data_IF_995905273740
#
_entry.id   IF_995905273740
#
_cell.length_a   1.000
_cell.length_b   1.000
_cell.length_c   1.000
_cell.angle_alpha   90.00
_cell.angle_beta   90.00
_cell.angle_gamma   90.00
#
_symmetry.space_group_name_H-M   'P 1'
#
loop_
_entity.id
_entity.type
_entity.pdbx_description
1 polymer ?
#
# COMPACT_ATOMS: atom_id res chain seq x y z
N UNK A 1 21.33 -2.36 6.33
CA UNK A 1 20.06 -3.08 5.70
C UNK A 1 19.02 -2.13 5.52
N UNK A 2 18.31 -2.22 3.88
CA UNK A 2 17.94 -1.14 3.02
C UNK A 2 16.25 -1.25 4.24
N UNK A 3 16.00 -0.09 3.83
CA UNK A 3 14.68 0.05 4.15
C UNK A 3 13.44 0.88 2.89
N UNK A 4 12.09 0.52 2.77
CA UNK A 4 11.22 1.27 1.89
C UNK A 4 10.15 2.11 3.12
N UNK A 5 10.54 3.38 2.51
CA UNK A 5 9.54 4.32 3.17
C UNK A 5 8.05 4.10 2.99
N UNK A 6 6.80 3.31 2.92
CA UNK A 6 5.71 3.21 2.78
C UNK A 6 4.39 4.23 3.39
N UNK A 7 3.47 4.63 2.28
CA UNK A 7 2.64 5.36 3.00
C UNK A 7 1.68 3.95 2.67
N UNK A 8 0.54 4.00 4.10
CA UNK A 8 -0.49 2.81 3.93
C UNK A 8 -1.50 3.27 4.59
N UNK A 9 -2.76 2.09 4.29
CA UNK A 9 -3.72 2.47 4.78
C UNK A 9 -4.36 1.17 5.82
N UNK A 10 -5.25 1.70 6.96
CA UNK A 10 -5.86 0.35 7.48
C UNK A 10 -6.96 -0.55 7.06
N UNK A 11 -6.68 -1.61 6.59
CA UNK A 11 -7.90 -2.40 6.28
C UNK A 11 -9.05 -2.63 7.50
N UNK A 12 -9.79 -2.19 7.30
CA UNK A 12 -10.68 -2.38 8.39
C UNK A 12 -11.74 -4.11 7.83
N UNK A 13 -11.34 -5.25 8.18
CA UNK A 13 -12.03 -6.67 8.62
C UNK A 13 -11.16 -7.24 7.92
N UNK A 14 -9.74 -7.18 7.38
CA UNK A 14 -9.19 -8.43 6.90
C UNK A 14 -8.46 -9.29 8.27
N UNK A 15 -8.91 -10.60 8.34
CA UNK A 15 -8.10 -11.61 9.38
C UNK A 15 -6.99 -12.59 8.78
N UNK A 16 -6.04 -12.63 9.63
CA UNK A 16 -4.82 -13.93 9.11
C UNK A 16 -5.14 -15.28 7.98
N UNK A 17 -6.45 -15.65 8.53
CA UNK A 17 -6.63 -16.36 7.49
C UNK A 17 -7.29 -15.75 6.25
N UNK A 18 -7.17 -14.83 5.57
CA UNK A 18 -7.69 -13.77 4.09
C UNK A 18 -6.82 -13.73 3.67
N UNK A 19 -5.59 -14.11 4.01
CA UNK A 19 -4.18 -13.64 3.72
C UNK A 19 -3.38 -14.76 3.00
N UNK A 20 -3.29 -14.40 1.32
CA UNK A 20 -3.24 -15.05 0.52
C UNK A 20 -3.93 -15.75 -0.77
N UNK A 21 -5.09 -15.80 -0.37
CA UNK A 21 -6.71 -15.70 -0.78
C UNK A 21 -6.81 -13.92 -2.23
N UNK A 22 -5.96 -13.47 -2.11
CA UNK A 22 -6.03 -12.59 -3.20
C UNK A 22 -7.34 -11.39 -3.35
N UNK A 23 -7.66 -11.34 -2.23
CA UNK A 23 -8.79 -10.82 -1.55
C UNK A 23 -8.89 -9.35 -2.14
N UNK A 24 -9.72 -8.58 -2.55
CA UNK A 24 -9.44 -7.18 -3.17
C UNK A 24 -9.86 -6.35 -1.80
N UNK A 25 -9.24 -5.30 -1.06
CA UNK A 25 -9.30 -4.34 -0.32
C UNK A 25 -9.72 -3.32 -0.43
N UNK A 26 -10.41 -2.90 0.52
CA UNK A 26 -11.69 -1.63 0.55
C UNK A 26 -11.15 -0.72 1.26
N UNK A 27 -10.80 0.44 0.49
CA UNK A 27 -9.86 1.76 1.24
C UNK A 27 -10.91 3.11 0.65
N UNK A 28 -11.56 3.68 2.33
CA UNK A 28 -12.19 4.70 1.95
C UNK A 28 -11.02 6.20 2.42
N UNK A 29 -11.01 6.58 1.43
CA UNK A 29 -9.44 7.56 1.43
C UNK A 29 -9.83 9.06 2.38
N UNK A 30 -11.34 8.75 2.13
CA UNK A 30 -11.80 10.32 3.13
C UNK A 30 -12.41 9.49 4.70
N UNK A 31 -12.21 8.39 4.89
CA UNK A 31 -11.89 8.19 6.49
C UNK A 31 -11.06 7.37 6.82
N UNK A 32 -10.28 6.81 6.25
CA UNK A 32 -9.14 5.80 6.53
C UNK A 32 -8.06 6.54 7.41
N UNK A 33 -7.37 6.04 8.25
CA UNK A 33 -6.23 6.49 8.57
C UNK A 33 -4.90 5.90 7.57
N UNK A 34 -4.21 7.23 7.38
CA UNK A 34 -2.79 6.91 6.44
C UNK A 34 -2.24 7.14 7.38
N UNK A 35 -0.96 6.10 7.09
CA UNK A 35 -0.02 6.08 8.46
C UNK A 35 1.71 6.28 7.23
N UNK A 36 2.12 6.72 7.91
CA UNK A 36 3.90 6.81 6.84
C UNK A 36 4.70 5.63 7.39
N UNK A 37 5.62 4.69 7.56
CA UNK A 37 6.79 4.26 7.77
C UNK A 37 7.53 3.47 6.96
N UNK A 38 8.99 3.45 8.02
CA UNK A 38 9.68 2.79 7.29
C UNK A 38 9.90 1.16 7.68
N UNK A 39 9.94 0.75 6.54
CA UNK A 39 9.67 -0.83 6.67
C UNK A 39 10.84 -1.25 6.34
N UNK A 40 11.56 -2.58 7.19
CA UNK A 40 13.13 -2.63 6.74
C UNK A 40 12.53 -4.46 6.15
N UNK A 41 13.17 -5.07 5.72
CA UNK A 41 12.93 -6.31 4.60
C UNK A 41 12.44 -7.34 5.62
N UNK A 42 13.34 -7.49 6.87
CA UNK A 42 12.96 -8.21 7.89
C UNK A 42 11.18 -7.76 8.80
N UNK A 43 10.95 -7.15 8.93
CA UNK A 43 9.70 -6.27 9.01
C UNK A 43 8.56 -7.02 8.39
N UNK A 44 8.50 -7.43 7.02
CA UNK A 44 7.63 -7.90 6.08
C UNK A 44 7.64 -9.64 6.55
N UNK A 45 6.56 -10.25 6.83
CA UNK A 45 6.37 -11.53 6.72
C UNK A 45 6.04 -12.09 5.65
N UNK A 46 5.34 -11.50 4.81
CA UNK A 46 4.50 -11.87 3.46
C UNK A 46 4.08 -10.06 3.01
N UNK A 47 3.84 -10.64 1.64
CA UNK A 47 2.58 -9.72 1.09
C UNK A 47 2.43 -10.33 -0.44
N UNK A 48 1.14 -9.79 -0.83
CA UNK A 48 0.38 -10.07 -1.75
C UNK A 48 -0.35 -9.12 -2.30
N UNK A 49 -0.29 -9.34 -4.33
CA UNK A 49 -0.65 -7.89 -5.17
C UNK A 49 -2.19 -8.25 -5.05
N UNK A 50 -2.83 -7.41 -4.83
CA UNK A 50 -4.21 -7.46 -4.81
C UNK A 50 -4.80 -5.89 -5.56
N UNK A 51 -6.33 -5.96 -5.73
CA UNK A 51 -7.23 -5.10 -6.60
C UNK A 51 -7.22 -4.19 -4.98
N UNK A 52 -7.16 -3.11 -4.61
CA UNK A 52 -8.02 -1.48 -3.94
C UNK A 52 -8.92 -1.26 -4.48
N UNK A 53 -10.24 -1.03 -4.00
CA UNK A 53 -11.52 -0.86 -4.29
C UNK A 53 -11.64 -0.06 -3.46
N UNK A 54 -11.53 1.38 -3.80
CA UNK A 54 -11.02 2.72 -3.32
C UNK A 54 -12.02 3.79 -3.77
N UNK A 55 -12.51 4.55 -2.54
CA UNK A 55 -13.36 6.14 -3.05
C UNK A 55 -12.15 7.09 -3.89
N UNK A 56 -12.71 7.95 -4.43
CA UNK A 56 -11.76 8.48 -5.39
C UNK A 56 -11.40 10.26 -4.18
N UNK A 57 -9.87 9.97 -4.50
CA UNK A 57 -9.40 11.20 -3.40
C UNK A 57 -9.38 12.51 -4.40
N UNK A 58 -9.53 13.18 -3.41
CA UNK A 58 -10.10 14.98 -3.85
C UNK A 58 -11.49 14.90 -4.63
N UNK A 59 -12.25 14.29 -4.62
CA UNK A 59 -13.32 14.61 -4.81
C UNK A 59 -14.88 14.00 -3.17
N UNK A 60 -15.96 14.88 -3.51
CA UNK A 60 -16.92 13.80 -2.50
C UNK A 60 -18.12 12.86 -2.93
N UNK A 61 -17.46 12.66 -4.05
CA UNK A 61 -18.27 11.76 -5.16
C UNK A 61 -18.21 9.76 -4.51
N UNK A 62 -19.18 9.47 -4.02
CA UNK A 62 -19.60 7.94 -3.93
C UNK A 62 -18.70 7.16 -5.15
N UNK A 63 -17.97 7.45 -6.00
CA UNK A 63 -17.68 6.66 -6.85
C UNK A 63 -16.29 5.66 -6.45
N UNK A 64 -16.32 4.37 -6.76
CA UNK A 64 -15.01 3.54 -6.33
C UNK A 64 -14.45 2.99 -7.58
N UNK A 65 -13.36 3.22 -7.62
CA UNK A 65 -12.76 2.92 -8.52
C UNK A 65 -11.82 1.79 -8.25
N UNK A 66 -10.83 0.84 -9.04
CA UNK A 66 -10.06 0.01 -8.73
C UNK A 66 -8.46 -0.05 -9.11
N UNK A 67 -8.17 -0.34 -8.16
CA UNK A 67 -6.27 -0.02 -8.38
C UNK A 67 -5.53 -0.89 -7.94
N UNK A 68 -4.44 -1.29 -9.08
CA UNK A 68 -3.64 -2.10 -8.06
C UNK A 68 -2.98 -1.62 -7.08
N UNK A 69 -2.59 -2.52 -5.99
CA UNK A 69 -2.09 -2.39 -4.57
C UNK A 69 -1.24 -3.74 -4.00
N UNK A 70 -0.48 -3.81 -3.20
CA UNK A 70 -0.26 -4.23 -2.50
C UNK A 70 -0.69 -4.50 -0.78
N UNK A 71 -0.74 -5.97 -0.23
CA UNK A 71 -1.11 -6.03 0.89
C UNK A 71 -0.43 -6.73 1.78
N UNK A 72 0.53 -6.00 2.59
CA UNK A 72 1.82 -6.77 3.48
C UNK A 72 1.29 -7.08 4.53
N UNK A 73 1.81 -8.56 4.92
CA UNK A 73 1.64 -8.49 6.91
C UNK A 73 2.98 -8.03 7.32
N UNK A 74 2.86 -7.63 8.79
CA UNK A 74 4.23 -7.30 9.29
C UNK A 74 4.22 -8.33 10.34
N UNK A 75 5.69 -8.49 10.08
CA UNK A 75 6.31 -9.53 11.27
C UNK A 75 5.80 -9.56 12.95
N UNK A 76 4.96 -8.13 12.96
CA UNK A 76 4.52 -7.36 14.06
C UNK A 76 3.12 -8.17 14.37
N UNK A 77 2.39 -8.29 13.18
CA UNK A 77 0.78 -8.89 13.37
C UNK A 77 0.03 -8.26 12.77
N UNK A 78 0.39 -6.56 11.86
CA UNK A 78 -0.68 -5.88 11.39
C UNK A 78 -1.03 -6.55 9.47
N UNK A 79 -1.78 -5.90 9.18
CA UNK A 79 -1.85 -6.11 8.25
C UNK A 79 -2.22 -4.44 7.14
N UNK A 80 -1.01 -4.20 6.23
CA UNK A 80 -0.98 -2.86 5.44
C UNK A 80 -1.19 -2.89 4.63
N UNK A 81 -2.33 -2.02 3.96
CA UNK A 81 -2.96 -1.59 2.14
C UNK A 81 -1.84 -0.42 1.98
N UNK A 82 -1.41 -1.11 0.63
CA UNK A 82 -0.52 -0.05 0.04
C UNK A 82 -0.97 0.44 -2.04
N UNK A 83 -0.81 1.32 -2.22
CA UNK A 83 -1.50 1.84 -3.13
C UNK A 83 0.19 1.48 -4.17
N UNK A 84 -0.10 0.26 -5.13
CA UNK A 84 1.34 0.19 -6.12
C UNK A 84 1.11 0.33 -7.58
N UNK A 85 0.85 1.56 -8.11
CA UNK A 85 0.38 1.88 -8.96
C UNK A 85 1.39 2.63 -9.79
N UNK A 86 2.38 2.75 -8.99
CA UNK A 86 3.75 3.62 -9.41
C UNK A 86 4.78 2.24 -10.30
N UNK A 87 5.43 2.95 -10.84
CA UNK A 87 6.99 2.22 -11.78
C UNK A 87 7.48 1.79 -10.85
N UNK A 88 7.45 2.05 -9.86
CA UNK A 88 8.81 1.38 -8.68
C UNK A 88 7.90 0.72 -7.80
N UNK A 89 7.30 -0.59 -7.79
CA UNK A 89 6.32 -1.06 -7.43
C UNK A 89 7.02 -1.80 -5.88
N UNK A 90 6.29 -2.42 -5.44
CA UNK A 90 6.66 -2.79 -3.72
C UNK A 90 7.55 -3.96 -3.85
N UNK A 91 7.58 -4.64 -5.03
CA UNK A 91 8.33 -5.98 -5.00
C UNK A 91 9.80 -5.87 -5.37
N UNK A 92 9.56 -4.97 -6.62
CA UNK A 92 11.05 -3.79 -7.14
C UNK A 92 12.00 -3.01 -6.03
N UNK A 93 10.98 -2.50 -4.98
CA UNK A 93 11.69 -1.52 -3.96
C UNK A 93 12.06 -2.53 -3.09
N UNK A 94 11.46 -4.40 -2.80
CA UNK A 94 12.07 -4.70 -1.48
C UNK A 94 13.04 -5.62 -2.13
N UNK A 95 12.98 -5.77 -3.37
CA UNK A 95 14.48 -6.30 -4.40
C UNK A 95 15.55 -5.47 -4.19
N UNK A 96 15.66 -4.06 -3.93
CA UNK A 96 16.17 -3.25 -4.32
C UNK A 96 16.71 -2.55 -2.91
N UNK A 97 15.92 -2.72 -1.63
CA UNK A 97 15.77 -2.68 -0.56
C UNK A 97 17.01 -3.88 0.68
N UNK A 98 16.73 -5.05 -0.05
CA UNK A 98 17.61 -6.18 -0.35
C UNK A 98 18.93 -5.72 -0.43
N UNK A 99 19.00 -5.54 -1.64
CA UNK A 99 20.29 -5.53 -2.35
C UNK A 99 21.49 -4.76 -2.41
N UNK A 100 20.70 -3.23 -1.96
CA UNK A 100 21.58 -2.24 -1.55
C UNK A 100 21.02 -1.02 -0.59
N UNK A 101 21.61 -0.52 0.27
CA UNK A 101 21.17 0.20 1.18
C UNK A 101 20.76 1.87 1.14
N UNK A 102 19.82 1.46 0.03
CA UNK A 102 18.89 3.11 -0.54
C UNK A 102 17.77 2.37 0.22
N UNK A 103 17.38 4.26 0.47
CA UNK A 103 15.96 4.07 0.57
C UNK A 103 14.53 3.95 -0.54
N UNK A 104 14.09 3.76 -0.60
CA UNK A 104 12.56 3.50 -1.29
C UNK A 104 11.83 3.82 -0.97
N UNK A 105 10.62 5.09 -1.92
CA UNK A 105 9.46 5.28 -1.21
C UNK A 105 8.70 4.73 -2.39
N UNK A 106 7.41 4.37 -1.40
CA UNK A 106 6.16 3.87 -1.84
C UNK A 106 5.11 4.79 -1.34
N UNK A 107 4.50 6.15 -1.47
CA UNK A 107 3.57 6.79 -1.42
C UNK A 107 2.63 7.40 -2.17
N UNK A 108 1.87 7.78 -1.89
CA UNK A 108 0.52 8.76 -2.46
C UNK A 108 0.99 9.92 -3.58
N UNK A 109 1.82 10.38 -3.20
CA UNK A 109 3.03 11.35 -4.09
C UNK A 109 3.61 11.35 -5.29
N UNK A 110 3.39 9.63 -5.23
CA UNK A 110 3.99 8.90 -6.26
C UNK A 110 3.11 7.76 -7.33
N UNK A 111 2.02 8.07 -6.52
CA UNK A 111 1.27 7.51 -7.40
C UNK A 111 0.49 8.48 -8.29
N UNK A 112 0.24 7.87 -9.84
CA UNK A 112 -0.19 8.38 -10.77
C UNK A 112 -1.76 8.59 -10.24
N UNK A 113 -2.57 7.57 -9.93
CA UNK A 113 -4.10 7.95 -9.22
C UNK A 113 -3.75 9.17 -8.73
N UNK A 114 -3.37 9.21 -7.45
CA UNK A 114 -3.35 10.12 -6.82
C UNK A 114 -2.59 11.67 -6.87
N UNK A 115 -2.03 11.81 -7.84
CA UNK A 115 -1.67 12.79 -8.84
C UNK A 115 -2.65 13.27 -9.82
N UNK A 116 -3.56 12.33 -10.30
CA UNK A 116 -4.50 12.50 -10.98
C UNK A 116 -5.90 13.53 -10.60
N UNK A 117 -6.11 12.28 -9.37
CA UNK A 117 -7.41 12.93 -8.58
C UNK A 117 -6.95 13.23 -7.23
N UNK A 118 -6.07 13.35 -6.44
CA UNK A 118 -5.41 13.94 -4.97
C UNK A 118 -5.15 15.66 -5.02
N UNK A 119 -5.09 15.71 -6.51
CA UNK A 119 -4.88 17.63 -5.97
C UNK A 119 -6.65 18.17 -5.78
N UNK A 120 -6.33 19.02 -4.93
CA UNK A 120 -6.94 19.71 -4.40
C UNK A 120 -6.38 21.25 -4.25
#
# INVERSE_FOLDING_TARGET
MGCIVIEHFEEEQITDTDFGKNKPAHVDVHKAQRGIISLHSISVAAFENITIHTTRPGTTANKIDQIAGVRIKTSWGDHLVVFNDQPMDFSKAMDAACSHQKINEITTKMSPYWQQFGKQ
#
